data_IF_556579789641
#
_entry.id   IF_556579789641
#
_cell.length_a   1.000
_cell.length_b   1.000
_cell.length_c   1.000
_cell.angle_alpha   90.00
_cell.angle_beta   90.00
_cell.angle_gamma   90.00
#
_symmetry.space_group_name_H-M   'P 1'
#
loop_
_entity.id
_entity.type
_entity.pdbx_description
1 polymer ?
#
# COMPACT_ATOMS: atom_id res chain seq x y z
N UNK A 1 -24.00 -7.50 1.34
CA UNK A 1 -23.05 -6.38 1.33
C UNK A 1 -21.70 -7.13 1.60
N UNK A 2 -20.69 -6.68 0.83
CA UNK A 2 -19.00 -7.06 1.21
C UNK A 2 -18.60 -7.15 2.84
N UNK A 3 -17.75 -7.61 3.41
CA UNK A 3 -17.83 -7.40 4.74
C UNK A 3 -16.37 -6.89 4.60
N UNK A 4 -15.70 -5.96 5.51
CA UNK A 4 -14.63 -5.50 5.52
C UNK A 4 -12.94 -6.17 4.90
N UNK A 5 -13.05 -7.34 4.79
CA UNK A 5 -12.34 -7.98 4.74
C UNK A 5 -12.04 -8.69 3.42
N UNK A 6 -13.59 -8.83 2.86
CA UNK A 6 -13.39 -9.00 1.64
C UNK A 6 -12.66 -7.69 0.41
N UNK A 7 -13.41 -6.63 1.14
CA UNK A 7 -13.13 -5.25 0.06
C UNK A 7 -11.93 -5.49 -0.06
N UNK A 8 -10.99 -5.37 1.68
CA UNK A 8 -9.07 -5.14 1.33
C UNK A 8 -8.65 -6.41 0.74
N UNK A 9 -9.49 -7.69 0.86
CA UNK A 9 -9.28 -8.62 -0.48
C UNK A 9 -9.49 -8.13 -1.63
N UNK A 10 -10.33 -8.03 -2.13
CA UNK A 10 -10.29 -7.28 -3.59
C UNK A 10 -9.31 -6.60 -3.90
N UNK A 11 -9.08 -5.28 -3.24
CA UNK A 11 -8.34 -3.99 -3.10
C UNK A 11 -6.26 -5.04 -3.43
N UNK A 12 -6.15 -5.80 -2.47
CA UNK A 12 -4.90 -6.63 -2.77
C UNK A 12 -4.98 -7.57 -4.38
N UNK A 13 -5.80 -7.88 -4.51
CA UNK A 13 -6.01 -9.12 -5.72
C UNK A 13 -5.64 -7.92 -6.81
N UNK A 14 -6.63 -6.76 -6.93
CA UNK A 14 -6.74 -5.81 -7.58
C UNK A 14 -4.77 -5.56 -7.74
N UNK A 15 -4.08 -5.16 -6.70
CA UNK A 15 -2.95 -4.52 -7.00
C UNK A 15 -1.91 -5.81 -7.15
N UNK A 16 -2.04 -7.53 -7.05
CA UNK A 16 -1.84 -8.43 -7.77
C UNK A 16 -1.70 -8.49 -9.07
N UNK A 17 -3.12 -8.36 -9.74
CA UNK A 17 -2.80 -8.01 -11.23
C UNK A 17 -2.73 -6.67 -11.67
N UNK A 18 -1.97 -5.85 -11.34
CA UNK A 18 -1.80 -4.74 -11.66
C UNK A 18 -2.71 -3.46 -11.82
N UNK A 19 -4.02 -3.70 -11.57
CA UNK A 19 -5.29 -3.58 -12.05
C UNK A 19 -6.07 -1.96 -10.87
N UNK A 20 -4.71 -1.02 -11.08
CA UNK A 20 -4.75 0.09 -10.25
C UNK A 20 -5.87 0.74 -10.60
N UNK A 21 -7.00 0.77 -11.52
CA UNK A 21 -8.38 1.35 -11.74
C UNK A 21 -9.23 0.82 -10.91
N UNK A 22 -8.92 -0.97 -10.75
CA UNK A 22 -9.91 -1.92 -9.53
C UNK A 22 -9.79 -1.66 -8.45
N UNK A 23 -8.25 -1.20 -7.95
CA UNK A 23 -8.08 -0.73 -6.30
C UNK A 23 -9.05 1.01 -6.24
N UNK A 24 -8.71 1.82 -7.03
CA UNK A 24 -9.91 3.63 -7.60
C UNK A 24 -10.95 2.96 -7.23
N UNK A 25 -11.53 1.90 -7.61
CA UNK A 25 -12.82 1.80 -7.86
C UNK A 25 -13.35 1.33 -6.43
N UNK A 26 -12.90 0.81 -5.39
CA UNK A 26 -12.74 0.52 -4.23
C UNK A 26 -12.98 1.39 -3.23
N UNK A 27 -12.37 2.58 -3.63
CA UNK A 27 -12.06 4.17 -2.76
C UNK A 27 -13.33 4.74 -2.61
N UNK A 28 -13.46 5.08 -1.54
CA UNK A 28 -14.40 6.55 -1.66
C UNK A 28 -13.11 7.65 -2.47
N UNK A 29 -14.01 8.85 -2.53
CA UNK A 29 -13.76 9.74 -3.56
C UNK A 29 -13.14 10.65 -2.89
N UNK A 30 -12.85 10.64 -1.48
CA UNK A 30 -12.44 11.75 -0.67
C UNK A 30 -11.31 11.24 0.61
N UNK A 31 -10.17 9.74 -0.41
CA UNK A 31 -10.31 8.45 0.85
C UNK A 31 -8.82 9.24 0.71
N UNK A 32 -8.16 9.16 2.25
CA UNK A 32 -6.89 9.42 3.01
C UNK A 32 -5.97 8.39 2.69
N UNK A 33 -4.99 8.80 2.09
CA UNK A 33 -3.95 7.48 1.86
C UNK A 33 -2.67 8.63 2.39
N UNK A 34 -1.87 7.35 3.10
CA UNK A 34 -0.54 7.62 4.05
C UNK A 34 -0.45 6.81 3.77
N UNK A 35 1.23 6.89 3.50
CA UNK A 35 2.42 5.90 3.69
C UNK A 35 2.74 6.70 4.56
N UNK A 36 3.67 5.46 6.00
CA UNK A 36 4.60 6.32 6.84
C UNK A 36 5.81 6.10 6.29
N UNK A 37 6.76 6.87 5.33
CA UNK A 37 7.64 7.38 4.96
C UNK A 37 7.99 8.33 4.66
N UNK A 38 9.29 8.63 4.22
CA UNK A 38 9.51 10.15 3.67
C UNK A 38 10.31 9.80 2.47
N UNK A 39 10.38 11.15 1.58
CA UNK A 39 11.56 11.37 0.33
C UNK A 39 13.14 11.18 1.51
N UNK A 40 13.34 11.69 2.41
CA UNK A 40 14.20 11.98 3.95
C UNK A 40 15.05 10.43 4.20
N UNK A 41 13.72 9.41 4.48
CA UNK A 41 14.03 8.25 4.08
C UNK A 41 14.44 7.14 3.06
N UNK A 42 14.38 8.14 2.06
CA UNK A 42 15.28 7.26 0.74
C UNK A 42 13.74 7.36 0.03
N UNK A 43 11.90 7.38 0.37
CA UNK A 43 11.41 6.48 -0.14
C UNK A 43 10.45 8.07 -0.36
N UNK A 44 10.19 7.91 -2.04
CA UNK A 44 9.97 9.14 -2.63
C UNK A 44 8.42 9.65 -2.70
N UNK A 45 7.87 8.50 -2.76
CA UNK A 45 5.95 7.86 -2.86
C UNK A 45 5.76 8.33 -0.75
N UNK A 46 6.59 8.15 0.34
CA UNK A 46 6.43 8.81 1.69
C UNK A 46 5.41 10.00 1.95
N UNK A 47 4.22 9.95 2.43
CA UNK A 47 3.41 11.24 2.72
C UNK A 47 2.03 11.03 2.74
N UNK A 48 1.42 12.11 2.29
CA UNK A 48 -0.41 11.90 2.73
C UNK A 48 -1.15 12.59 1.02
N UNK A 49 -1.89 11.49 0.81
CA UNK A 49 -2.62 11.82 -0.38
C UNK A 49 -4.16 11.95 -0.30
N UNK A 50 -4.64 12.80 -0.82
CA UNK A 50 -5.87 12.73 -0.66
C UNK A 50 -7.23 12.23 -1.74
N UNK A 51 -8.01 11.72 -1.98
CA UNK A 51 -8.66 11.63 -3.22
C UNK A 51 -7.85 10.63 -4.12
N UNK A 52 -8.82 10.23 -5.02
CA UNK A 52 -8.45 8.77 -6.31
C UNK A 52 -7.17 9.11 -7.12
N UNK A 53 -7.51 10.83 -7.55
CA UNK A 53 -6.35 11.30 -8.11
C UNK A 53 -5.02 11.32 -7.86
N UNK A 54 -4.51 11.64 -6.42
CA UNK A 54 -3.54 11.74 -5.81
C UNK A 54 -2.98 10.25 -5.19
N UNK A 55 -3.90 9.01 -5.46
CA UNK A 55 -3.67 7.78 -4.95
C UNK A 55 -3.33 7.62 -6.47
N UNK A 56 -3.88 7.61 -7.69
CA UNK A 56 -3.30 7.32 -8.73
C UNK A 56 -2.34 7.55 -8.87
N UNK A 57 -1.36 8.64 -9.30
CA UNK A 57 -0.57 9.20 -8.64
C UNK A 57 0.66 8.46 -8.06
N UNK A 58 0.34 8.41 -6.98
CA UNK A 58 0.94 7.92 -5.67
C UNK A 58 1.82 6.55 -6.46
N UNK A 59 0.38 5.21 -6.63
CA UNK A 59 0.91 4.43 -7.83
C UNK A 59 2.08 4.34 -8.94
N UNK A 60 1.80 5.61 -9.80
CA UNK A 60 2.80 6.09 -10.20
C UNK A 60 4.16 6.47 -9.97
N UNK A 61 4.23 6.58 -8.67
CA UNK A 61 5.74 6.90 -8.11
C UNK A 61 6.35 5.66 -7.29
N UNK A 62 5.30 5.13 -6.92
CA UNK A 62 5.96 3.39 -6.34
C UNK A 62 6.51 2.92 -7.36
N UNK A 63 5.40 2.62 -8.36
CA UNK A 63 6.28 1.26 -9.65
C UNK A 63 7.38 2.28 -10.21
N UNK A 64 8.01 3.73 -10.41
CA UNK A 64 9.04 4.51 -10.61
C UNK A 64 10.27 4.09 -9.83
N UNK A 65 10.17 3.85 -8.08
CA UNK A 65 11.19 3.64 -7.63
C UNK A 65 11.29 2.22 -6.79
N UNK A 66 10.35 1.22 -6.36
CA UNK A 66 10.59 -0.20 -6.27
C UNK A 66 10.42 -0.75 -7.18
N UNK A 67 10.93 -1.78 -7.46
CA UNK A 67 10.46 -3.06 -8.18
C UNK A 67 10.02 -4.28 -7.01
N UNK A 68 8.90 -4.41 -7.02
CA UNK A 68 8.15 -5.06 -5.92
C UNK A 68 7.57 -6.56 -6.57
N UNK A 69 9.02 -7.72 -6.54
CA UNK A 69 8.98 -8.89 -6.74
C UNK A 69 7.53 -9.73 -6.14
N UNK A 70 7.81 -9.66 -5.22
CA UNK A 70 6.85 -10.62 -4.37
C UNK A 70 6.05 -9.66 -3.30
N UNK A 71 4.86 -10.14 -3.11
CA UNK A 71 3.37 -9.05 -2.30
C UNK A 71 3.00 -9.74 -1.30
N UNK A 72 2.90 -9.89 -0.49
CA UNK A 72 2.30 -11.23 0.55
C UNK A 72 1.07 -10.43 1.39
N UNK A 73 -0.15 -10.35 1.87
CA UNK A 73 -0.77 -9.99 2.49
C UNK A 73 -1.18 -11.84 3.48
N UNK A 74 -0.75 -11.61 4.50
CA UNK A 74 -0.39 -12.87 5.42
C UNK A 74 -2.11 -13.00 6.52
N UNK A 75 -1.69 -11.83 7.13
CA UNK A 75 -2.55 -11.58 8.73
C UNK A 75 -3.62 -10.83 8.19
N UNK A 76 -5.19 -11.06 8.64
CA UNK A 76 -6.23 -10.18 8.75
C UNK A 76 -6.79 -9.94 9.70
N UNK A 77 -7.02 -9.60 10.44
CA UNK A 77 -7.35 -8.75 11.90
C UNK A 77 -8.53 -7.58 11.61
N UNK A 78 -9.59 -8.12 11.31
CA UNK A 78 -11.10 -7.60 10.68
C UNK A 78 -11.73 -7.30 11.89
N UNK A 79 -12.23 -6.09 11.97
CA UNK A 79 -13.02 -5.58 13.28
C UNK A 79 -14.37 -4.90 11.81
N UNK A 80 -15.41 -4.02 12.42
CA UNK A 80 -16.37 -3.47 12.00
C UNK A 80 -16.36 -2.80 11.21
N UNK A 81 -15.81 -1.97 10.65
CA UNK A 81 -15.20 -0.88 9.80
C UNK A 81 -13.60 -0.86 9.52
N UNK A 82 -12.88 -1.48 10.10
CA UNK A 82 -11.59 -1.71 9.78
C UNK A 82 -10.90 -2.86 9.57
N UNK A 83 -9.52 -3.10 8.68
CA UNK A 83 -8.64 -4.31 8.74
C UNK A 83 -7.40 -3.83 9.09
N UNK A 84 -6.89 -4.27 9.71
CA UNK A 84 -5.58 -4.62 9.90
C UNK A 84 -4.84 -5.71 9.11
N UNK A 85 -3.56 -5.47 8.21
CA UNK A 85 -3.38 -6.26 7.67
C UNK A 85 -1.94 -6.66 8.03
N UNK A 86 -1.20 -7.70 8.19
CA UNK A 86 0.09 -7.44 8.15
C UNK A 86 0.72 -8.57 6.95
N UNK A 87 1.72 -8.63 6.43
CA UNK A 87 2.55 -8.67 5.43
C UNK A 87 3.87 -8.98 5.30
N UNK A 88 4.13 -9.11 4.05
CA UNK A 88 5.68 -9.33 3.69
C UNK A 88 5.39 -9.24 2.29
N UNK A 89 7.01 -8.90 1.79
CA UNK A 89 7.42 -8.64 0.72
C UNK A 89 8.89 -8.91 0.31
N UNK A 90 8.96 -9.03 -1.23
CA UNK A 90 10.43 -9.00 -1.74
C UNK A 90 10.24 -7.83 -2.47
N UNK A 91 11.30 -6.61 -2.09
CA UNK A 91 10.91 -5.90 -3.18
C UNK A 91 12.87 -5.13 -3.15
N UNK A 92 12.97 -4.83 -4.60
CA UNK A 92 13.99 -3.63 -5.06
C UNK A 92 14.06 -2.16 -5.17
N UNK A 93 14.75 -1.62 -4.68
CA UNK A 93 14.95 0.00 -4.67
C UNK A 93 15.33 0.22 -6.06
N UNK A 94 14.63 1.31 -6.93
CA UNK A 94 14.96 1.63 -8.47
C UNK A 94 16.08 2.45 -8.47
N UNK A 95 16.80 2.40 -9.44
CA UNK A 95 17.32 1.87 -10.23
C UNK A 95 18.21 0.77 -9.97
N UNK A 96 19.11 0.82 -9.08
CA UNK A 96 20.74 0.31 -8.23
C UNK A 96 20.65 -0.46 -7.37
N UNK A 97 19.00 -0.52 -6.57
CA UNK A 97 19.41 -0.92 -5.72
C UNK A 97 19.42 -2.87 -5.32
N UNK A 98 19.85 -3.35 -3.84
CA UNK A 98 19.67 -4.37 -3.98
C UNK A 98 18.17 -5.59 -3.49
N UNK A 99 17.86 -6.50 -3.99
CA UNK A 99 16.88 -6.86 -3.44
C UNK A 99 16.79 -6.75 -1.80
N UNK A 100 15.44 -6.87 -1.57
CA UNK A 100 15.81 -7.49 0.50
C UNK A 100 13.73 -7.88 0.71
N UNK A 101 14.01 -8.36 1.62
CA UNK A 101 12.95 -8.85 2.52
C UNK A 101 12.49 -8.19 3.20
N UNK A 102 10.98 -8.07 3.54
CA UNK A 102 10.33 -7.03 4.39
C UNK A 102 9.22 -7.29 5.07
N UNK A 103 8.87 -7.17 6.51
CA UNK A 103 7.19 -6.92 7.25
C UNK A 103 6.88 -6.00 6.26
N UNK A 104 5.67 -5.62 6.63
CA UNK A 104 4.61 -4.86 6.51
C UNK A 104 3.39 -4.82 7.14
N UNK A 105 2.69 -3.14 8.18
CA UNK A 105 1.50 -3.16 8.38
C UNK A 105 0.59 -2.25 7.13
N UNK A 106 -0.88 -3.06 6.93
CA UNK A 106 -1.32 -2.09 6.71
C UNK A 106 -2.36 -1.83 7.30
N UNK A 107 -3.17 -0.57 7.64
CA UNK A 107 -3.98 -0.28 8.53
C UNK A 107 -5.59 0.49 7.26
N UNK A 108 -6.58 0.02 7.62
CA UNK A 108 -7.65 0.21 6.27
C UNK A 108 -8.99 0.39 7.41
N UNK A 109 -9.41 1.77 7.19
CA UNK A 109 -10.57 2.23 7.56
C UNK A 109 -11.92 2.30 6.76
N UNK A 110 -13.22 1.33 6.52
CA UNK A 110 -13.90 1.39 5.33
C UNK A 110 -15.34 1.95 5.89
N UNK A 111 -15.70 3.09 4.93
CA UNK A 111 -17.02 3.56 5.13
C UNK A 111 -17.86 3.85 3.74
N UNK A 112 -19.16 3.04 3.92
CA UNK A 112 -20.20 2.62 3.29
C UNK A 112 -19.76 1.88 2.23
N UNK A 113 -18.77 0.50 2.09
CA UNK A 113 -18.71 -0.72 1.82
C UNK A 113 -17.09 -0.08 0.84
N UNK A 114 -16.65 1.22 0.96
CA UNK A 114 -15.12 1.65 0.30
C UNK A 114 -14.04 1.69 1.25
N UNK A 115 -13.08 1.67 1.01
CA UNK A 115 -11.92 2.04 1.62
C UNK A 115 -11.97 3.74 1.84
N UNK A 116 -11.72 4.51 2.99
CA UNK A 116 -11.87 5.76 2.98
C UNK A 116 -10.77 6.28 3.87
N UNK A 117 -9.61 5.32 4.62
CA UNK A 117 -8.86 5.53 5.18
C UNK A 117 -7.84 3.92 4.24
N UNK A 118 -6.28 4.61 4.01
CA UNK A 118 -5.14 3.82 4.50
C UNK A 118 -4.37 4.05 5.21
N UNK A 119 -3.58 3.87 5.93
CA UNK A 119 -1.95 3.44 6.49
C UNK A 119 -1.63 2.58 6.39
N UNK A 120 0.10 3.10 5.14
CA UNK A 120 0.67 1.74 4.62
C UNK A 120 1.85 2.11 5.81
N UNK A 121 3.32 1.51 5.71
CA UNK A 121 4.22 1.24 6.61
C UNK A 121 4.96 0.71 6.30
N UNK A 122 6.73 0.70 6.58
CA UNK A 122 7.35 -0.38 5.32
C UNK A 122 8.82 -0.14 6.56
N UNK A 123 9.26 -1.00 6.52
CA UNK A 123 10.53 -1.25 7.32
C UNK A 123 11.79 0.14 6.44
N UNK A 124 11.81 1.53 6.49
CA UNK A 124 12.72 2.53 6.03
C UNK A 124 14.39 2.43 5.96
N UNK A 125 14.50 1.64 7.46
CA UNK A 125 15.71 0.75 7.43
C UNK A 125 16.78 0.27 7.06
N UNK A 126 15.54 -0.90 6.55
CA UNK A 126 16.20 -1.73 5.35
C UNK A 126 16.00 -1.61 4.12
N UNK A 127 15.03 -0.74 3.68
CA UNK A 127 15.05 0.05 2.46
C UNK A 127 16.36 0.58 2.20
N UNK A 128 16.31 1.58 3.24
CA UNK A 128 17.75 2.32 3.32
C UNK A 128 18.95 1.71 2.94
N UNK A 129 19.29 0.46 3.45
CA UNK A 129 20.11 -0.26 3.69
C UNK A 129 20.72 -0.74 2.25
N UNK A 130 19.57 -1.34 1.51
CA UNK A 130 19.62 -1.98 0.27
C UNK A 130 19.28 -0.80 -0.73
N UNK A 131 19.17 0.55 -0.91
CA UNK A 131 19.64 1.32 -1.62
C UNK A 131 20.66 2.15 -1.87
N UNK A 132 21.71 2.02 -1.66
CA UNK A 132 23.44 1.71 -1.36
C UNK A 132 23.67 0.73 -2.45
#
# INVERSE_FOLDING_TARGET
MSTPSEIVQQAYAAFGRRDIPGILALLTDDVDWRFHASPGTGIPYGGKFTGKKEVEAWFVTLAQNDDIQQFEPREFLAGPDHVTVLGWERVKPLPNGTPFDSEWVHVFTLKGGKINRWIGTADTAARQAAAK
#
